data_IF_451333149820
#
_entry.id   IF_451333149820
#
_cell.length_a   1.000
_cell.length_b   1.000
_cell.length_c   1.000
_cell.angle_alpha   90.00
_cell.angle_beta   90.00
_cell.angle_gamma   90.00
#
_symmetry.space_group_name_H-M   'P 1'
#
loop_
_entity.id
_entity.type
_entity.pdbx_description
1 polymer ?
#
# COMPACT_ATOMS: atom_id res chain seq x y z
N UNK A 1 -63.40 -20.17 19.62
CA UNK A 1 -62.31 -20.67 20.02
C UNK A 1 -61.14 -21.04 18.58
N UNK A 2 -61.91 -22.18 17.89
CA UNK A 2 -60.59 -22.73 16.70
C UNK A 2 -60.17 -21.68 15.62
N UNK A 3 -60.80 -20.52 15.69
CA UNK A 3 -59.79 -19.27 15.01
C UNK A 3 -59.00 -18.63 15.46
N UNK A 4 -58.73 -18.61 16.66
CA UNK A 4 -57.28 -18.30 17.06
C UNK A 4 -56.11 -19.28 16.93
N UNK A 5 -56.43 -20.67 16.85
CA UNK A 5 -55.80 -21.75 16.67
C UNK A 5 -54.94 -21.45 15.78
N UNK A 6 -55.80 -21.37 14.63
CA UNK A 6 -55.27 -21.23 13.04
C UNK A 6 -54.38 -20.21 12.28
N UNK A 7 -55.04 -18.64 13.44
CA UNK A 7 -54.19 -17.98 13.27
C UNK A 7 -52.49 -17.40 13.69
N UNK A 8 -52.10 -18.43 14.96
CA UNK A 8 -51.38 -18.94 15.76
C UNK A 8 -50.49 -20.07 14.67
N UNK A 9 -50.90 -20.76 14.07
CA UNK A 9 -50.14 -21.67 13.18
C UNK A 9 -49.65 -20.87 11.77
N UNK A 10 -50.56 -20.27 11.41
CA UNK A 10 -49.85 -19.42 10.21
C UNK A 10 -49.29 -18.42 10.29
N UNK A 11 -49.12 -18.09 11.26
CA UNK A 11 -48.03 -16.76 12.12
C UNK A 11 -46.80 -17.67 12.24
N UNK A 12 -47.09 -19.07 13.09
CA UNK A 12 -45.18 -19.67 13.20
C UNK A 12 -44.87 -20.58 11.96
N UNK A 13 -45.56 -20.69 10.58
CA UNK A 13 -45.33 -20.92 9.71
C UNK A 13 -44.69 -20.00 8.77
N UNK A 14 -45.38 -18.61 8.75
CA UNK A 14 -44.45 -17.32 8.43
C UNK A 14 -43.55 -16.86 8.61
N UNK A 15 -43.05 -17.11 10.01
CA UNK A 15 -41.76 -17.02 10.77
C UNK A 15 -40.74 -18.02 10.27
N UNK A 16 -41.16 -18.92 10.47
CA UNK A 16 -40.34 -20.04 9.87
C UNK A 16 -39.84 -20.00 8.70
N UNK A 17 -40.87 -19.94 7.27
CA UNK A 17 -40.60 -19.61 5.90
C UNK A 17 -39.68 -18.68 5.68
N UNK A 18 -39.85 -17.24 6.62
CA UNK A 18 -38.98 -15.93 6.47
C UNK A 18 -37.92 -16.18 7.03
N UNK A 19 -37.40 -17.07 8.65
CA UNK A 19 -36.20 -17.23 8.22
C UNK A 19 -35.50 -18.14 7.74
N UNK A 20 -36.11 -19.02 7.26
CA UNK A 20 -35.25 -20.14 6.09
C UNK A 20 -34.90 -19.20 4.89
N UNK A 21 -35.87 -18.34 4.35
CA UNK A 21 -35.60 -17.86 3.10
C UNK A 21 -34.25 -16.78 3.44
N UNK A 22 -34.27 -16.09 4.30
CA UNK A 22 -33.11 -15.37 4.86
C UNK A 22 -31.89 -16.44 5.11
N UNK A 23 -31.76 -17.38 5.48
CA UNK A 23 -30.51 -17.97 5.74
C UNK A 23 -30.18 -18.70 4.44
N UNK A 24 -31.22 -19.17 4.09
CA UNK A 24 -30.78 -19.28 2.24
C UNK A 24 -30.14 -17.75 1.64
N UNK A 25 -31.03 -16.82 1.41
CA UNK A 25 -30.07 -15.89 0.91
C UNK A 25 -28.73 -15.15 1.69
N UNK A 26 -28.57 -15.37 3.06
CA UNK A 26 -26.99 -15.04 3.58
C UNK A 26 -26.21 -16.19 2.86
N UNK A 27 -26.06 -17.56 3.04
CA UNK A 27 -25.46 -18.73 2.45
C UNK A 27 -25.07 -18.34 0.71
N UNK A 28 -26.47 -17.74 0.05
CA UNK A 28 -26.45 -17.41 -1.24
C UNK A 28 -24.86 -16.38 -1.65
N UNK A 29 -25.16 -14.99 -0.43
CA UNK A 29 -24.99 -14.10 -0.28
C UNK A 29 -22.88 -14.08 -0.20
N UNK A 30 -22.50 -15.27 0.94
CA UNK A 30 -21.40 -15.52 1.09
C UNK A 30 -20.72 -16.23 0.18
N UNK A 31 -21.45 -17.30 -0.38
CA UNK A 31 -20.63 -18.13 -1.35
C UNK A 31 -20.59 -16.79 -2.60
N UNK A 32 -21.43 -16.69 -2.66
CA UNK A 32 -20.75 -15.26 -3.88
C UNK A 32 -19.78 -14.12 -3.39
N UNK A 33 -19.79 -13.63 -2.32
CA UNK A 33 -18.37 -13.13 -1.64
C UNK A 33 -17.53 -14.25 -2.08
N UNK A 34 -17.30 -15.86 -1.05
CA UNK A 34 -16.30 -16.17 -1.61
C UNK A 34 -15.96 -16.03 -3.03
N UNK A 35 -17.03 -16.83 -3.35
CA UNK A 35 -16.76 -16.51 -5.42
C UNK A 35 -16.34 -15.79 -6.32
N UNK A 36 -16.77 -14.57 -5.50
CA UNK A 36 -16.55 -13.26 -6.41
C UNK A 36 -15.43 -12.24 -6.20
N UNK A 37 -15.03 -13.08 -4.39
CA UNK A 37 -14.24 -11.82 -3.73
C UNK A 37 -12.40 -12.13 -4.68
N UNK A 38 -12.02 -11.37 -5.01
CA UNK A 38 -10.97 -11.80 -5.43
C UNK A 38 -9.76 -12.08 -4.51
N UNK A 39 -9.50 -13.19 -4.03
CA UNK A 39 -8.51 -13.32 -3.41
C UNK A 39 -7.07 -12.82 -3.89
N UNK A 40 -6.87 -11.90 -3.03
CA UNK A 40 -5.60 -10.91 -3.91
C UNK A 40 -4.66 -11.39 -2.99
N UNK A 41 -3.58 -12.20 -4.02
CA UNK A 41 -1.93 -12.39 -3.95
C UNK A 41 -0.95 -11.26 -3.65
N UNK A 42 -0.63 -10.89 -2.84
CA UNK A 42 0.66 -9.99 -3.01
C UNK A 42 1.70 -10.53 -4.11
N UNK A 43 1.66 -9.12 -4.63
CA UNK A 43 2.73 -9.05 -5.56
C UNK A 43 4.35 -9.27 -5.39
N UNK A 44 4.86 -10.32 -5.34
CA UNK A 44 6.30 -11.15 -5.79
C UNK A 44 7.20 -10.46 -5.57
N UNK A 45 7.75 -9.46 -5.08
CA UNK A 45 8.86 -8.71 -5.52
C UNK A 45 10.21 -9.27 -5.09
N UNK A 46 11.33 -9.31 -5.68
CA UNK A 46 12.54 -9.70 -6.21
C UNK A 46 13.73 -8.12 -5.67
N UNK A 47 14.68 -8.16 -5.09
CA UNK A 47 15.74 -6.72 -4.91
C UNK A 47 16.64 -7.43 -5.96
N UNK A 48 16.19 -6.17 -7.37
CA UNK A 48 17.35 -6.11 -8.56
C UNK A 48 18.60 -5.58 -8.39
N UNK A 49 18.46 -4.94 -7.06
CA UNK A 49 20.35 -3.75 -6.73
C UNK A 49 19.22 -2.18 -6.44
N UNK A 50 20.44 -1.80 -6.10
CA UNK A 50 20.39 -0.08 -5.64
C UNK A 50 21.47 0.45 -6.45
N UNK A 51 21.52 1.58 -6.30
CA UNK A 51 22.43 2.25 -7.01
C UNK A 51 22.40 3.93 -6.76
N UNK A 52 23.33 4.61 -6.01
CA UNK A 52 23.38 5.89 -5.91
C UNK A 52 24.04 6.56 -6.71
N UNK A 53 23.53 7.81 -7.12
CA UNK A 53 23.66 8.76 -8.13
C UNK A 53 25.16 9.44 -7.86
N UNK A 54 25.80 10.02 -8.48
CA UNK A 54 26.80 11.06 -8.08
C UNK A 54 26.32 12.10 -7.13
N UNK A 55 27.56 12.52 -6.61
CA UNK A 55 26.94 13.59 -5.35
C UNK A 55 27.49 14.83 -5.89
N UNK A 56 26.34 15.63 -6.20
CA UNK A 56 26.26 16.90 -6.42
C UNK A 56 26.61 18.01 -5.33
N UNK A 57 27.70 18.57 -5.00
CA UNK A 57 28.30 19.57 -4.55
C UNK A 57 27.99 20.75 -4.59
N UNK A 58 27.26 22.19 -4.53
CA UNK A 58 27.02 23.16 -4.77
C UNK A 58 26.99 24.07 -3.47
N UNK A 59 26.88 25.61 -4.31
CA UNK A 59 26.70 26.51 -2.59
C UNK A 59 26.04 27.11 -2.47
N UNK A 60 24.63 26.13 -2.50
CA UNK A 60 23.60 25.75 -1.56
C UNK A 60 22.91 24.68 -1.17
N UNK A 61 24.13 23.42 -1.04
CA UNK A 61 24.44 22.59 -0.39
C UNK A 61 25.01 20.74 -1.22
N UNK A 62 24.80 19.91 -0.45
CA UNK A 62 24.85 18.55 -1.25
C UNK A 62 23.61 18.16 -1.34
N UNK A 63 23.44 18.01 -3.15
CA UNK A 63 21.97 16.75 -3.12
C UNK A 63 22.97 15.56 -3.82
N UNK A 64 21.89 14.76 -3.51
CA UNK A 64 22.16 13.29 -3.80
C UNK A 64 20.85 12.38 -4.45
N UNK A 65 20.96 12.05 -5.34
CA UNK A 65 19.07 11.19 -5.84
C UNK A 65 19.99 9.25 -5.78
N UNK A 66 18.98 8.45 -5.14
CA UNK A 66 19.50 7.22 -5.50
C UNK A 66 18.06 6.29 -5.27
N UNK A 67 18.62 5.74 -6.65
CA UNK A 67 17.39 4.40 -6.51
C UNK A 67 17.63 2.94 -6.31
N UNK A 68 16.36 2.46 -5.94
CA UNK A 68 16.26 0.85 -5.58
C UNK A 68 15.65 0.15 -6.24
N UNK A 69 15.80 -0.50 -7.17
CA UNK A 69 15.18 -1.00 -7.85
C UNK A 69 15.00 -2.69 -7.26
N UNK A 70 13.32 -2.95 -7.70
CA UNK A 70 13.11 -4.50 -7.37
C UNK A 70 12.01 -5.09 -8.41
N UNK A 71 12.27 -6.78 -8.91
CA UNK A 71 11.86 -7.21 -10.31
C UNK A 71 10.59 -7.77 -9.14
N UNK A 72 9.47 -7.08 -9.88
CA UNK A 72 8.47 -7.72 -9.47
C UNK A 72 7.33 -8.84 -9.84
N UNK A 73 6.52 -9.60 -9.84
CA UNK A 73 5.58 -10.34 -10.62
C UNK A 73 4.01 -9.73 -9.62
N UNK A 74 3.46 -10.04 -10.96
CA UNK A 74 1.57 -10.09 -10.78
C UNK A 74 1.39 -11.33 -10.83
N UNK A 75 1.00 -12.11 -9.52
CA UNK A 75 0.51 -13.42 -9.32
C UNK A 75 -1.17 -13.35 -9.96
N UNK A 76 -1.99 -12.23 -10.11
CA UNK A 76 -3.13 -12.02 -9.88
C UNK A 76 -3.60 -12.13 -11.49
N UNK A 77 -4.83 -13.08 -11.88
CA UNK A 77 -5.61 -12.45 -13.44
C UNK A 77 -6.39 -11.30 -13.40
N UNK A 78 -5.57 -10.50 -13.35
CA UNK A 78 -6.51 -8.86 -13.86
C UNK A 78 -4.89 -7.92 -13.24
N UNK A 79 -5.15 -6.66 -13.96
CA UNK A 79 -3.97 -5.97 -14.34
C UNK A 79 -4.39 -4.70 -12.42
N UNK A 80 -3.07 -5.17 -11.93
CA UNK A 80 -2.79 -4.48 -10.31
C UNK A 80 -2.29 -2.45 -10.77
N UNK A 81 -2.15 -2.08 -9.86
CA UNK A 81 -1.67 -0.66 -9.84
C UNK A 81 -0.94 -0.47 -8.71
N UNK A 82 0.35 -0.76 -8.30
CA UNK A 82 1.09 -0.09 -7.33
C UNK A 82 1.17 1.22 -7.14
N UNK A 83 0.65 1.91 -5.87
CA UNK A 83 1.31 3.05 -5.78
C UNK A 83 1.51 3.39 -4.40
N UNK A 84 2.35 4.51 -4.13
CA UNK A 84 2.70 5.21 -2.49
C UNK A 84 0.98 5.20 -1.62
N UNK A 85 1.04 4.81 -0.77
CA UNK A 85 -0.20 4.72 0.36
C UNK A 85 -0.18 6.45 0.26
N UNK A 86 -1.05 7.17 -0.03
CA UNK A 86 -1.57 8.29 -0.97
C UNK A 86 -0.92 9.20 -1.66
N UNK A 87 -2.08 9.80 -2.60
CA UNK A 87 -1.66 9.89 -3.65
C UNK A 87 -0.54 11.11 -4.13
N UNK A 88 -0.55 11.93 -2.98
CA UNK A 88 0.71 13.06 -3.23
C UNK A 88 1.42 13.46 -1.86
N UNK A 89 2.07 11.95 -1.45
CA UNK A 89 2.47 11.53 -0.50
C UNK A 89 3.75 11.27 -0.91
N UNK A 90 5.18 12.52 -0.95
CA UNK A 90 6.30 12.15 -0.16
C UNK A 90 6.41 11.78 0.87
N UNK A 91 7.24 10.89 1.13
CA UNK A 91 7.59 10.43 2.48
C UNK A 91 9.10 11.25 2.43
N UNK A 92 8.91 12.22 3.88
CA UNK A 92 9.93 13.03 3.99
C UNK A 92 11.01 12.05 4.73
N UNK A 93 12.44 12.45 4.46
CA UNK A 93 13.36 11.90 4.88
C UNK A 93 13.98 12.77 6.27
N UNK A 94 14.04 12.23 7.35
CA UNK A 94 14.75 12.54 8.90
C UNK A 94 15.87 12.67 8.65
N UNK A 95 16.78 13.39 8.81
CA UNK A 95 18.29 13.04 10.20
C UNK A 95 18.47 14.05 11.15
N UNK A 96 19.53 13.21 12.34
CA UNK A 96 19.09 14.26 13.40
C UNK A 96 20.08 14.69 13.65
N UNK A 97 19.80 16.09 13.84
CA UNK A 97 20.48 17.40 13.62
C UNK A 97 21.45 17.98 15.08
N UNK A 98 22.37 17.21 15.70
CA UNK A 98 23.21 17.29 16.73
C UNK A 98 22.54 17.78 17.88
N UNK A 99 20.56 17.11 18.52
CA UNK A 99 20.26 17.03 19.41
C UNK A 99 19.28 16.29 18.82
N UNK A 100 17.61 16.68 19.97
CA UNK A 100 16.39 15.71 19.67
C UNK A 100 15.99 16.69 18.69
N UNK A 101 16.56 17.43 17.33
CA UNK A 101 15.14 18.02 16.24
C UNK A 101 15.93 16.93 15.32
N UNK A 102 14.68 16.56 14.86
CA UNK A 102 15.06 15.62 13.62
C UNK A 102 14.29 16.96 12.32
N UNK A 103 15.49 16.70 11.54
CA UNK A 103 15.81 18.08 10.54
C UNK A 103 15.09 16.90 8.91
N UNK A 104 14.44 17.62 8.12
CA UNK A 104 13.78 16.53 7.09
C UNK A 104 15.32 17.10 5.88
N UNK A 105 15.89 15.96 5.49
CA UNK A 105 16.86 16.22 4.38
C UNK A 105 16.42 15.82 3.24
N UNK A 106 15.14 15.24 3.14
CA UNK A 106 14.77 14.68 1.72
C UNK A 106 13.69 14.00 1.32
N UNK A 107 13.75 13.28 0.60
CA UNK A 107 11.89 12.87 -0.14
C UNK A 107 12.34 11.54 -0.65
N UNK A 108 11.68 10.41 -0.52
CA UNK A 108 11.43 9.23 -0.62
C UNK A 108 9.94 9.14 -1.43
N UNK A 109 10.17 8.68 -2.49
CA UNK A 109 8.63 8.09 -3.62
C UNK A 109 8.67 6.84 -4.35
N UNK A 110 7.77 6.42 -4.08
CA UNK A 110 7.68 5.17 -5.22
C UNK A 110 6.79 5.41 -6.23
N UNK A 111 7.37 5.80 -7.50
CA UNK A 111 6.08 6.31 -8.68
C UNK A 111 5.08 4.96 -8.70
N UNK A 112 3.87 5.19 -9.27
CA UNK A 112 2.61 4.42 -9.54
C UNK A 112 3.97 3.61 -10.75
N UNK A 113 3.65 2.48 -10.56
CA UNK A 113 3.30 0.96 -11.39
C UNK A 113 2.25 0.00 -11.75
N UNK A 114 2.55 0.00 -13.14
CA UNK A 114 1.27 -0.57 -13.49
C UNK A 114 1.37 -2.30 -13.97
N UNK A 115 1.28 -3.45 -13.45
CA UNK A 115 1.69 -5.26 -13.55
C UNK A 115 0.25 -5.30 -14.20
N UNK A 116 0.24 -5.50 -15.75
CA UNK A 116 -0.43 -6.52 -16.11
C UNK A 116 -0.83 -7.81 -15.42
N UNK A 117 -1.87 -8.52 -15.84
CA UNK A 117 -1.79 -9.71 -15.93
C UNK A 117 -1.16 -10.93 -16.22
N UNK A 118 -0.67 -11.61 -14.69
CA UNK A 118 0.86 -12.67 -14.71
C UNK A 118 1.74 -11.73 -15.29
N UNK A 119 1.81 -10.75 -15.09
CA UNK A 119 2.86 -9.61 -15.52
C UNK A 119 4.01 -9.31 -14.68
N UNK A 120 5.37 -9.40 -15.55
CA UNK A 120 6.40 -8.45 -14.15
C UNK A 120 6.48 -7.09 -14.92
N UNK A 121 7.35 -6.48 -13.88
CA UNK A 121 7.32 -5.27 -13.66
C UNK A 121 8.65 -4.72 -12.25
N UNK A 122 9.60 -3.56 -13.14
CA UNK A 122 10.17 -3.14 -12.17
C UNK A 122 9.59 -1.86 -11.35
N UNK A 123 9.92 -2.08 -10.14
CA UNK A 123 9.47 -0.96 -8.95
C UNK A 123 10.96 -0.54 -8.61
N UNK A 124 10.67 1.10 -8.55
CA UNK A 124 11.95 1.93 -8.44
C UNK A 124 11.33 2.37 -6.74
N UNK A 125 12.12 2.67 -6.10
CA UNK A 125 12.07 3.50 -5.17
C UNK A 125 13.13 4.26 -5.16
N UNK A 126 12.85 6.10 -5.25
CA UNK A 126 13.26 7.12 -5.38
C UNK A 126 13.78 7.85 -4.02
N UNK A 127 15.04 8.05 -4.10
CA UNK A 127 15.38 8.83 -2.62
C UNK A 127 15.75 10.15 -2.85
N UNK A 128 15.64 11.06 -2.58
CA UNK A 128 16.08 12.72 -3.10
C UNK A 128 16.81 13.22 -2.03
N UNK A 129 18.20 13.24 -1.35
CA UNK A 129 18.41 14.08 -0.46
C UNK A 129 18.95 15.47 -0.92
N UNK A 130 18.76 16.51 -0.05
CA UNK A 130 18.87 17.72 -0.27
C UNK A 130 19.62 18.48 1.12
N UNK A 131 20.42 18.22 1.41
CA UNK A 131 21.21 18.67 2.59
C UNK A 131 21.83 20.46 2.45
N UNK A 132 21.41 21.38 2.80
CA UNK A 132 21.46 22.78 2.86
C UNK A 132 23.15 22.78 3.27
N UNK A 133 24.07 23.45 2.95
CA UNK A 133 25.65 23.75 2.92
C UNK A 133 25.87 23.54 4.29
N UNK A 134 25.68 24.28 5.38
CA UNK A 134 25.47 24.30 6.82
C UNK A 134 25.12 22.81 7.21
N UNK A 135 24.14 22.31 7.10
CA UNK A 135 23.53 20.64 7.63
C UNK A 135 24.73 19.53 7.24
N UNK A 136 24.71 19.70 6.00
CA UNK A 136 26.37 19.09 5.08
C UNK A 136 27.68 19.33 6.37
N UNK A 137 27.75 20.52 6.40
CA UNK A 137 28.88 20.70 7.08
C UNK A 137 29.03 20.24 8.45
N UNK A 138 28.19 20.49 9.07
CA UNK A 138 27.90 19.54 10.62
C UNK A 138 28.12 18.40 10.31
N UNK A 139 27.58 17.70 9.62
CA UNK A 139 27.60 15.79 9.64
C UNK A 139 28.58 15.25 9.26
N UNK A 140 29.66 16.44 8.06
CA UNK A 140 31.23 15.95 8.03
C UNK A 140 32.03 16.12 8.97
N UNK A 141 31.90 17.37 9.79
CA UNK A 141 32.49 17.55 10.58
C UNK A 141 32.57 16.50 12.33
N UNK A 142 30.91 15.63 12.12
CA UNK A 142 30.91 15.02 13.44
C UNK A 142 31.12 13.37 12.57
N UNK A 143 31.76 13.59 11.98
CA UNK A 143 31.85 12.23 11.52
C UNK A 143 33.62 12.03 10.95
N UNK A 144 34.63 13.26 11.73
CA UNK A 144 35.90 12.97 11.78
C UNK A 144 36.04 12.29 12.99
#
# INVERSE_FOLDING_TARGET
>A
MATKAIERRACGVALLTTCFLLCALFGYTAFALAKYSPVYTSIRCKSGGSKMEEVHVSLSGITAEGYAVMDCFNPNPYPMVLRQAGEDFVDEVYAENGGLELASVGIARIPAVRFETMGRGNLTAILEFNLGAWQAAVLLAWNR
#
